data_IF_326497824439
#
_entry.id   IF_326497824439
#
_cell.length_a   1.000
_cell.length_b   1.000
_cell.length_c   1.000
_cell.angle_alpha   90.00
_cell.angle_beta   90.00
_cell.angle_gamma   90.00
#
_symmetry.space_group_name_H-M   'P 1'
#
loop_
_entity.id
_entity.type
_entity.pdbx_description
1 polymer ?
#
# COMPACT_ATOMS: atom_id res chain seq x y z
N UNK A 1 4.92 -19.33 -12.03
CA UNK A 1 3.56 -19.30 -12.01
C UNK A 1 3.11 -19.93 -13.71
N UNK A 2 3.26 -18.95 -14.54
CA UNK A 2 3.24 -19.82 -15.85
C UNK A 2 4.08 -21.26 -16.80
N UNK A 3 5.29 -20.96 -16.33
CA UNK A 3 5.80 -22.62 -16.18
C UNK A 3 4.96 -23.74 -15.49
N UNK A 4 4.47 -23.50 -14.34
CA UNK A 4 3.28 -24.50 -13.47
C UNK A 4 2.59 -24.29 -14.14
N UNK A 5 1.63 -23.81 -14.47
CA UNK A 5 0.43 -23.96 -15.20
C UNK A 5 0.45 -24.50 -16.56
N UNK A 6 1.45 -24.75 -17.48
CA UNK A 6 1.90 -25.08 -18.61
C UNK A 6 2.15 -26.27 -18.40
N UNK A 7 2.82 -26.91 -17.08
CA UNK A 7 3.10 -28.25 -17.04
C UNK A 7 2.00 -29.13 -16.21
N UNK A 8 0.84 -27.99 -16.44
CA UNK A 8 -0.88 -28.94 -15.76
C UNK A 8 -1.88 -28.36 -16.73
N UNK A 9 -1.74 -28.03 -17.66
CA UNK A 9 -2.53 -27.93 -19.05
C UNK A 9 -3.36 -26.85 -19.27
N UNK A 10 -2.94 -25.94 -18.27
CA UNK A 10 -3.74 -24.43 -18.04
C UNK A 10 -3.61 -24.18 -19.27
N UNK A 11 -4.95 -23.35 -19.54
CA UNK A 11 -4.87 -23.00 -21.12
C UNK A 11 -4.94 -21.23 -21.04
N UNK A 12 -4.72 -20.76 -20.11
CA UNK A 12 -4.14 -19.19 -20.05
C UNK A 12 -4.36 -18.91 -18.95
N UNK A 13 -3.30 -18.04 -18.76
CA UNK A 13 -3.29 -17.05 -17.46
C UNK A 13 -4.37 -15.53 -17.35
N UNK A 14 -5.23 -15.53 -15.99
CA UNK A 14 -5.77 -14.01 -15.85
C UNK A 14 -5.10 -13.57 -15.09
N UNK A 15 -4.76 -12.02 -15.28
CA UNK A 15 -3.89 -11.37 -14.55
C UNK A 15 -4.89 -10.35 -13.79
N UNK A 16 -4.82 -9.97 -12.87
CA UNK A 16 -6.28 -8.84 -12.04
C UNK A 16 -5.65 -8.20 -11.03
N UNK A 17 -5.53 -7.21 -11.12
CA UNK A 17 -5.35 -5.92 -10.35
C UNK A 17 -6.42 -6.06 -9.28
N UNK A 18 -6.70 -6.66 -8.35
CA UNK A 18 -7.72 -7.02 -7.79
C UNK A 18 -7.05 -7.37 -5.76
N UNK A 19 -7.67 -6.28 -5.28
CA UNK A 19 -7.69 -6.64 -4.14
C UNK A 19 -8.73 -7.43 -2.63
N UNK A 20 -8.28 -7.89 -1.55
CA UNK A 20 -9.53 -8.27 -1.34
C UNK A 20 -9.87 -7.00 -0.11
N UNK A 21 -9.28 -5.62 0.85
CA UNK A 21 -9.08 -4.86 0.96
C UNK A 21 -9.90 -3.57 -0.29
N UNK A 22 -9.87 -3.84 -1.02
CA UNK A 22 -9.78 -3.15 -1.78
C UNK A 22 -8.57 -1.93 -1.85
N UNK A 23 -7.65 -1.08 -2.70
CA UNK A 23 -6.91 -0.64 -2.74
C UNK A 23 -6.38 0.53 -3.63
N UNK A 24 -5.39 1.39 -3.13
CA UNK A 24 -5.03 2.58 -4.10
C UNK A 24 -4.61 1.88 -5.22
N UNK A 25 -5.56 2.19 -6.59
CA UNK A 25 -5.42 1.26 -7.56
C UNK A 25 -5.65 1.92 -9.02
N UNK A 26 -5.09 3.05 -8.51
CA UNK A 26 -5.16 3.82 -9.98
C UNK A 26 -4.46 2.94 -11.48
N UNK A 27 -5.38 2.95 -12.38
CA UNK A 27 -4.74 2.04 -13.56
C UNK A 27 -3.58 1.95 -14.12
N UNK A 28 -3.33 3.00 -14.03
CA UNK A 28 -1.89 3.45 -14.29
C UNK A 28 -0.63 2.43 -13.95
N UNK A 29 -1.04 1.93 -12.55
CA UNK A 29 -0.10 2.05 -11.51
C UNK A 29 -0.05 0.13 -11.84
N UNK A 30 -1.13 -0.42 -12.33
CA UNK A 30 -0.70 -1.60 -12.35
C UNK A 30 -0.25 -2.20 -14.33
N UNK A 31 0.08 -1.15 -14.92
CA UNK A 31 0.32 -1.33 -15.83
C UNK A 31 1.88 -2.16 -16.24
N UNK A 32 3.11 -1.84 -15.19
CA UNK A 32 4.47 -2.70 -14.85
C UNK A 32 3.81 -4.24 -14.74
N UNK A 33 2.95 -4.47 -13.45
CA UNK A 33 2.66 -5.67 -13.49
C UNK A 33 2.04 -6.75 -14.76
N UNK A 34 0.87 -5.61 -15.23
CA UNK A 34 0.13 -6.40 -16.33
C UNK A 34 1.54 -6.39 -17.24
N UNK A 35 2.66 -5.84 -17.91
CA UNK A 35 3.24 -5.82 -19.61
C UNK A 35 4.31 -7.41 -18.47
N UNK A 36 4.44 -7.43 -17.13
CA UNK A 36 5.00 -8.66 -16.22
C UNK A 36 4.68 -9.72 -16.61
N UNK A 37 3.31 -9.89 -16.40
CA UNK A 37 2.36 -11.03 -16.42
C UNK A 37 2.50 -11.52 -17.72
N UNK A 38 1.98 -10.50 -18.68
CA UNK A 38 2.09 -10.84 -20.23
C UNK A 38 3.51 -11.29 -20.59
N UNK A 39 4.55 -10.64 -20.42
CA UNK A 39 5.66 -11.54 -20.90
C UNK A 39 5.99 -13.14 -20.10
N UNK A 40 5.70 -13.10 -18.89
CA UNK A 40 5.90 -14.64 -18.48
C UNK A 40 4.49 -15.52 -18.92
N UNK A 41 3.44 -15.06 -19.30
CA UNK A 41 2.46 -16.22 -20.02
C UNK A 41 2.82 -16.33 -21.37
N UNK A 42 3.34 -15.23 -22.06
CA UNK A 42 4.02 -15.69 -23.72
C UNK A 42 4.98 -16.41 -23.79
N UNK A 43 6.10 -16.27 -22.62
CA UNK A 43 7.63 -16.78 -22.78
C UNK A 43 7.92 -17.20 -21.56
N UNK A 44 7.32 -18.21 -20.93
CA UNK A 44 7.41 -18.77 -19.56
C UNK A 44 9.09 -19.37 -19.09
N UNK A 45 9.51 -19.59 -20.49
CA UNK A 45 10.57 -20.68 -19.94
C UNK A 45 11.94 -19.03 -20.65
N UNK A 46 11.44 -17.86 -20.65
CA UNK A 46 12.30 -16.82 -20.74
C UNK A 46 13.10 -16.69 -19.42
N UNK A 47 14.86 -16.79 -19.69
CA UNK A 47 15.82 -16.34 -18.68
C UNK A 47 15.59 -14.95 -18.35
N UNK A 48 14.78 -14.32 -17.87
CA UNK A 48 15.09 -13.21 -17.48
C UNK A 48 14.87 -12.34 -16.31
N UNK A 49 15.72 -11.79 -15.89
CA UNK A 49 15.90 -11.38 -14.86
C UNK A 49 15.28 -10.37 -14.43
N UNK A 50 14.61 -9.71 -12.91
CA UNK A 50 13.89 -9.17 -12.41
C UNK A 50 14.20 -7.75 -13.08
N UNK A 51 15.18 -7.08 -12.51
CA UNK A 51 16.15 -5.93 -13.37
C UNK A 51 16.23 -5.90 -15.02
N UNK A 52 16.18 -6.49 -15.64
CA UNK A 52 16.57 -6.49 -16.87
C UNK A 52 14.84 -6.29 -17.81
N UNK A 53 13.72 -7.00 -16.84
CA UNK A 53 12.61 -6.58 -16.90
C UNK A 53 12.21 -5.24 -16.58
N UNK A 54 12.41 -4.65 -15.70
CA UNK A 54 12.09 -3.85 -15.33
C UNK A 54 12.66 -2.59 -15.94
N UNK A 55 14.12 -2.85 -16.22
CA UNK A 55 14.80 -2.01 -17.56
C UNK A 55 13.68 -1.88 -18.80
N UNK A 56 13.67 -3.24 -19.42
CA UNK A 56 12.93 -2.96 -20.80
C UNK A 56 11.40 -2.29 -20.56
N UNK A 57 10.79 -2.34 -19.64
CA UNK A 57 9.35 -2.17 -19.13
C UNK A 57 9.42 -0.13 -19.20
N UNK A 58 10.59 0.08 -18.16
CA UNK A 58 11.03 1.63 -18.27
C UNK A 58 11.15 2.23 -19.68
N UNK A 59 12.23 1.74 -20.33
CA UNK A 59 12.28 1.99 -21.71
C UNK A 59 11.25 1.64 -22.93
N UNK A 60 10.39 0.74 -22.52
CA UNK A 60 9.36 0.94 -23.91
C UNK A 60 8.01 1.35 -23.66
N UNK A 61 7.83 1.39 -22.42
CA UNK A 61 6.70 2.07 -21.96
C UNK A 61 6.40 3.27 -21.48
N UNK A 62 7.12 3.60 -20.67
CA UNK A 62 7.73 4.85 -20.27
C UNK A 62 8.61 5.94 -20.37
N UNK A 63 9.24 5.60 -21.72
CA UNK A 63 10.35 6.56 -23.04
C UNK A 63 11.17 6.46 -22.21
N UNK A 64 11.80 6.10 -20.88
CA UNK A 64 12.90 6.04 -19.86
C UNK A 64 13.73 5.86 -20.35
N UNK A 65 14.92 6.13 -21.48
CA UNK A 65 15.98 5.71 -22.00
C UNK A 65 17.03 5.15 -21.20
N UNK A 66 17.09 5.22 -19.69
CA UNK A 66 18.44 5.28 -18.57
C UNK A 66 17.55 4.04 -17.91
N UNK A 67 16.20 3.10 -18.83
CA UNK A 67 15.91 2.10 -18.09
C UNK A 67 15.27 2.29 -16.35
N UNK A 68 15.28 3.20 -15.59
CA UNK A 68 15.73 3.28 -14.41
C UNK A 68 14.43 3.57 -13.43
N UNK A 69 13.35 3.90 -14.29
CA UNK A 69 11.63 4.37 -13.55
C UNK A 69 11.45 3.20 -13.06
N UNK A 70 10.72 1.92 -13.80
CA UNK A 70 10.11 1.67 -13.02
C UNK A 70 10.86 0.27 -11.87
N UNK A 71 12.24 0.76 -11.60
CA UNK A 71 13.50 0.05 -11.20
C UNK A 71 13.23 0.96 -10.10
N UNK A 72 13.28 1.96 -10.23
CA UNK A 72 12.32 3.35 -8.87
C UNK A 72 11.84 2.98 -8.54
N UNK A 73 10.51 2.87 -9.06
CA UNK A 73 9.00 2.58 -8.74
C UNK A 73 9.05 0.86 -7.71
N UNK A 74 9.28 0.55 -8.29
CA UNK A 74 9.95 -1.02 -7.81
C UNK A 74 10.39 -0.96 -6.38
N UNK A 75 11.45 -0.03 -6.11
CA UNK A 75 12.17 0.11 -4.77
C UNK A 75 11.55 0.85 -3.99
N UNK A 76 10.83 1.96 -4.32
CA UNK A 76 9.81 3.21 -3.38
C UNK A 76 8.64 2.40 -2.89
N UNK A 77 8.15 1.14 -3.81
CA UNK A 77 6.70 0.17 -3.15
C UNK A 77 7.26 -0.66 -1.96
N UNK A 78 8.84 -0.67 -1.97
CA UNK A 78 8.98 -2.00 -0.92
C UNK A 78 9.30 -0.95 0.51
N UNK A 79 9.25 0.30 0.59
CA UNK A 79 9.33 1.17 1.89
C UNK A 79 7.85 1.61 2.43
N UNK A 80 6.82 0.66 2.78
CA UNK A 80 5.78 0.64 3.20
C UNK A 80 6.42 -0.13 5.00
N UNK A 81 6.13 1.34 6.08
CA UNK A 81 6.42 0.50 7.74
C UNK A 81 4.98 0.07 7.76
N UNK A 82 3.34 0.69 7.31
CA UNK A 82 2.53 0.36 7.87
C UNK A 82 1.93 0.56 6.42
N UNK A 83 1.19 -0.54 5.96
CA UNK A 83 0.41 -0.41 4.76
C UNK A 83 -0.74 -0.09 4.71
N UNK A 84 -1.62 0.03 3.31
CA UNK A 84 -2.87 -0.46 3.39
C UNK A 84 -4.05 -0.98 3.47
N UNK A 85 -3.26 -2.38 3.53
CA UNK A 85 -3.94 -3.85 4.07
C UNK A 85 -3.73 -3.63 5.87
N UNK A 86 -2.95 -2.99 6.42
CA UNK A 86 -2.48 -2.79 7.67
C UNK A 86 -3.82 -1.50 8.36
N UNK A 87 -4.06 -0.72 7.74
CA UNK A 87 -5.05 0.63 7.79
C UNK A 87 -6.29 -0.49 7.71
N UNK A 88 -6.73 -0.82 6.50
CA UNK A 88 -7.88 -1.57 6.78
C UNK A 88 -8.10 -2.64 7.60
N UNK A 89 -7.11 -3.47 7.69
CA UNK A 89 -7.19 -4.49 8.55
C UNK A 89 -7.46 -3.78 10.64
N UNK A 90 -6.77 -2.87 10.62
CA UNK A 90 -7.16 -2.03 11.32
C UNK A 90 -8.21 -1.79 12.29
N UNK A 91 -9.08 -1.42 10.63
CA UNK A 91 -10.13 -0.65 11.24
C UNK A 91 -11.45 -1.57 10.77
N UNK A 92 -11.80 -2.44 9.96
CA UNK A 92 -12.09 -4.38 10.14
C UNK A 92 -12.44 -4.48 11.69
N UNK A 93 -11.41 -4.45 12.34
CA UNK A 93 -11.29 -5.21 13.46
C UNK A 93 -12.67 -4.44 14.38
N UNK A 94 -12.97 -3.65 14.33
CA UNK A 94 -14.32 -2.77 14.95
C UNK A 94 -15.69 -3.29 13.67
N UNK A 95 -16.11 -3.73 14.87
CA UNK A 95 -17.42 -4.42 13.83
C UNK A 95 -18.43 -3.67 13.40
N UNK A 96 -17.93 -2.24 14.18
CA UNK A 96 -19.17 -1.06 13.89
C UNK A 96 -20.49 -1.66 15.50
N UNK A 97 -20.47 -2.28 15.89
CA UNK A 97 -21.44 -2.23 17.18
C UNK A 97 -20.78 -2.02 18.66
N UNK A 98 -19.78 -1.60 18.75
CA UNK A 98 -18.93 -1.34 19.65
C UNK A 98 -18.71 -2.60 20.27
N UNK A 99 -18.18 -3.75 19.11
CA UNK A 99 -17.55 -4.76 19.57
C UNK A 99 -16.45 -5.37 18.86
N UNK A 100 -15.74 -6.72 18.65
CA UNK A 100 -14.61 -7.00 18.01
C UNK A 100 -14.76 -8.01 16.84
N UNK A 101 -14.52 -7.42 15.40
CA UNK A 101 -15.17 -8.40 14.35
C UNK A 101 -14.10 -9.49 14.64
N UNK A 102 -14.31 -10.59 14.78
CA UNK A 102 -13.87 -11.91 15.05
C UNK A 102 -13.26 -12.81 14.05
N UNK A 103 -14.32 -12.12 13.06
CA UNK A 103 -13.54 -12.86 11.51
C UNK A 103 -12.20 -12.52 11.12
N UNK A 104 -12.00 -11.05 11.23
CA UNK A 104 -10.79 -10.55 10.90
C UNK A 104 -9.66 -11.35 11.81
N UNK A 105 -10.13 -11.03 13.27
CA UNK A 105 -8.80 -11.71 14.45
C UNK A 105 -8.79 -12.78 13.68
N UNK A 106 -9.58 -14.00 13.60
CA UNK A 106 -9.49 -15.41 12.72
C UNK A 106 -8.03 -14.94 11.70
N UNK A 107 -8.48 -14.49 10.62
CA UNK A 107 -8.03 -14.03 9.58
C UNK A 107 -6.37 -13.67 9.93
N UNK A 108 -6.24 -12.78 11.06
CA UNK A 108 -4.97 -12.49 11.65
C UNK A 108 -3.91 -13.36 12.11
N UNK A 109 -4.78 -14.68 12.62
CA UNK A 109 -4.49 -15.71 13.42
C UNK A 109 -4.04 -16.60 12.32
N UNK A 110 -4.43 -16.68 10.63
CA UNK A 110 -4.05 -17.46 9.90
C UNK A 110 -2.50 -17.32 9.57
N UNK A 111 -2.31 -15.65 9.55
CA UNK A 111 -0.90 -14.99 8.75
C UNK A 111 0.19 -15.40 10.04
N UNK A 112 1.05 -15.94 9.57
CA UNK A 112 2.03 -15.93 10.58
C UNK A 112 2.76 -15.02 11.52
N UNK A 113 2.78 -13.60 11.29
CA UNK A 113 3.00 -12.58 11.70
C UNK A 113 2.28 -12.71 13.20
N UNK A 114 0.95 -12.77 13.28
CA UNK A 114 0.11 -12.32 14.18
C UNK A 114 -0.47 -13.88 14.65
N UNK A 115 -0.01 -14.89 14.44
CA UNK A 115 -0.06 -16.43 15.26
C UNK A 115 -0.28 -16.99 16.93
N UNK A 116 0.79 -15.61 17.53
CA UNK A 116 1.59 -16.59 18.65
C UNK A 116 0.56 -14.98 19.49
N UNK A 117 0.37 -14.16 19.31
CA UNK A 117 -0.33 -12.91 20.11
C UNK A 117 -1.48 -12.24 20.23
N UNK A 118 -2.62 -13.35 19.22
CA UNK A 118 -3.96 -12.73 19.33
C UNK A 118 -4.88 -13.58 20.37
N UNK A 119 -6.04 -12.81 21.22
CA UNK A 119 -6.88 -13.18 21.83
C UNK A 119 -7.47 -14.58 21.29
N UNK A 120 -7.70 -15.51 22.60
CA UNK A 120 -8.37 -16.53 21.92
C UNK A 120 -10.03 -16.28 21.10
N UNK A 121 -10.15 -16.63 19.70
CA UNK A 121 -10.86 -15.35 18.77
C UNK A 121 -12.19 -15.09 19.54
N UNK A 122 -13.13 -16.31 20.58
CA UNK A 122 -14.48 -15.97 20.58
C UNK A 122 -14.70 -15.62 21.89
N UNK A 123 -13.90 -14.66 22.33
CA UNK A 123 -13.91 -13.78 23.46
C UNK A 123 -13.03 -11.77 23.08
N UNK A 124 -12.53 -12.25 22.03
CA UNK A 124 -11.49 -10.60 21.53
C UNK A 124 -12.07 -9.36 22.29
N UNK A 125 -11.83 -8.59 23.12
CA UNK A 125 -11.55 -7.30 22.84
C UNK A 125 -11.19 -6.68 21.87
N UNK A 126 -11.82 -5.16 21.06
CA UNK A 126 -11.19 -4.57 20.18
C UNK A 126 -9.66 -3.89 20.39
N UNK A 127 -10.04 -3.18 21.79
CA UNK A 127 -8.62 -2.88 22.30
C UNK A 127 -7.69 -3.87 22.33
N UNK A 128 -7.94 -5.11 22.56
CA UNK A 128 -6.73 -5.99 23.15
C UNK A 128 -6.24 -6.51 21.50
N UNK A 129 -7.24 -6.32 20.62
CA UNK A 129 -6.66 -7.22 19.56
C UNK A 129 -6.03 -5.49 18.55
N UNK A 130 -6.60 -4.82 18.88
CA UNK A 130 -5.73 -3.21 18.47
C UNK A 130 -3.85 -3.55 18.64
N UNK A 131 -4.09 -3.66 19.83
CA UNK A 131 -2.69 -3.91 20.56
C UNK A 131 -1.56 -5.40 19.99
N UNK A 132 -2.59 -6.08 20.38
CA UNK A 132 -2.15 -7.31 19.81
C UNK A 132 -1.55 -6.80 18.25
N UNK A 133 -2.27 -6.86 17.18
CA UNK A 133 -2.04 -6.21 15.74
C UNK A 133 -0.63 -4.82 16.22
N UNK A 134 -1.00 -3.71 16.63
CA UNK A 134 0.06 -2.65 16.66
C UNK A 134 1.49 -3.47 17.33
N UNK A 135 1.74 -4.25 18.08
CA UNK A 135 2.61 -4.81 19.00
C UNK A 135 3.40 -5.60 17.91
N UNK A 136 2.65 -6.46 16.97
CA UNK A 136 3.61 -7.58 15.76
C UNK A 136 3.95 -6.17 14.96
N UNK A 137 3.06 -5.39 14.51
CA UNK A 137 3.60 -4.39 13.21
C UNK A 137 4.73 -3.54 13.97
N UNK A 138 4.52 -3.61 15.16
CA UNK A 138 5.70 -2.32 16.11
C UNK A 138 7.05 -2.00 15.28
N UNK A 139 8.13 -2.94 15.10
CA UNK A 139 9.48 -2.11 14.00
C UNK A 139 9.46 -2.24 12.83
N UNK A 140 8.19 -2.94 12.25
CA UNK A 140 8.37 -2.19 10.66
C UNK A 140 7.17 -0.72 10.82
N UNK A 141 6.46 -0.24 11.62
CA UNK A 141 5.65 1.02 11.97
C UNK A 141 7.22 2.38 12.17
N UNK A 142 7.30 1.43 13.42
CA UNK A 142 9.05 3.02 14.05
C UNK A 142 10.19 2.71 12.81
N UNK A 143 10.41 1.66 11.47
CA UNK A 143 11.32 2.06 10.89
C UNK A 143 10.45 2.83 9.64
N UNK A 144 9.50 3.31 9.94
CA UNK A 144 8.07 4.21 8.86
C UNK A 144 8.72 5.54 8.52
N UNK A 145 9.64 5.75 9.62
CA UNK A 145 10.15 7.36 9.92
C UNK A 145 11.13 7.27 8.95
N UNK A 146 12.38 6.32 8.95
CA UNK A 146 13.57 6.47 8.25
C UNK A 146 12.97 5.93 6.28
N UNK A 147 12.28 5.14 6.40
CA UNK A 147 11.46 4.85 5.33
C UNK A 147 10.74 5.95 4.18
N UNK A 148 10.30 7.07 5.39
CA UNK A 148 9.66 8.41 4.46
C UNK A 148 10.95 9.08 4.33
N UNK A 149 12.02 9.41 4.75
CA UNK A 149 12.94 9.83 4.06
C UNK A 149 13.46 9.15 2.67
N UNK A 150 13.36 7.82 2.90
CA UNK A 150 13.54 7.67 1.34
C UNK A 150 12.39 7.40 0.43
N UNK A 151 11.44 7.61 1.00
CA UNK A 151 10.49 7.72 -0.08
C UNK A 151 10.11 9.16 -0.46
N UNK A 152 10.60 10.39 0.22
CA UNK A 152 11.41 11.47 -0.63
C UNK A 152 12.39 11.11 -1.43
N UNK A 153 13.44 10.59 -1.01
CA UNK A 153 14.59 10.63 -2.34
C UNK A 153 14.20 10.04 -3.32
N UNK A 154 13.39 9.06 -3.67
CA UNK A 154 12.53 7.77 -4.69
C UNK A 154 11.80 9.08 -5.31
N UNK A 155 11.21 10.13 -4.57
CA UNK A 155 9.98 10.49 -5.48
C UNK A 155 10.50 11.92 -5.91
N UNK A 156 12.11 12.45 -5.44
CA UNK A 156 12.75 13.40 -6.34
C UNK A 156 13.46 12.44 -8.06
N UNK A 157 13.87 11.57 -7.34
CA UNK A 157 14.41 10.42 -8.76
C UNK A 157 13.25 9.79 -9.39
N UNK A 158 12.06 9.92 -9.29
CA UNK A 158 11.35 9.06 -10.14
C UNK A 158 10.62 10.31 -11.15
N UNK A 159 10.72 11.50 -10.05
CA UNK A 159 10.25 12.81 -11.29
C UNK A 159 11.25 13.44 -11.80
N UNK A 160 12.64 13.38 -11.67
CA UNK A 160 13.51 13.65 -12.34
C UNK A 160 13.58 12.66 -13.91
N UNK A 161 13.42 11.23 -13.38
CA UNK A 161 13.48 10.17 -14.60
C UNK A 161 12.48 10.74 -15.50
N UNK A 162 10.92 10.73 -15.15
CA UNK A 162 10.44 11.17 -15.97
C UNK A 162 10.30 12.35 -16.92
N UNK A 163 10.81 13.35 -15.80
CA UNK A 163 11.06 14.82 -16.72
C UNK A 163 11.81 14.76 -17.68
N UNK A 164 12.64 13.28 -17.66
CA UNK A 164 14.09 13.30 -18.36
C UNK A 164 13.03 12.25 -20.18
N UNK A 165 12.36 11.65 -19.42
CA UNK A 165 11.69 11.15 -20.56
C UNK A 165 10.55 11.76 -21.58
N UNK A 166 10.12 13.21 -20.79
CA UNK A 166 9.43 14.24 -21.39
C UNK A 166 7.73 13.67 -20.79
N UNK A 167 7.69 12.65 -20.09
CA UNK A 167 5.89 12.50 -19.09
C UNK A 167 5.95 12.86 -17.73
N UNK A 168 6.00 14.11 -17.57
CA UNK A 168 5.45 14.87 -16.51
C UNK A 168 4.49 14.49 -15.76
N UNK A 169 3.46 13.78 -16.54
CA UNK A 169 2.02 13.38 -16.29
C UNK A 169 2.11 12.67 -15.08
N UNK A 170 2.84 11.16 -15.91
CA UNK A 170 2.99 10.03 -14.98
C UNK A 170 3.78 10.47 -13.31
N UNK A 171 4.78 11.31 -13.34
CA UNK A 171 5.49 11.61 -12.57
C UNK A 171 4.61 12.08 -11.31
N UNK A 172 3.35 13.21 -11.51
CA UNK A 172 2.17 13.82 -10.93
C UNK A 172 1.51 12.46 -10.14
N UNK A 173 1.32 11.48 -10.70
CA UNK A 173 0.07 10.06 -10.43
C UNK A 173 1.28 9.14 -9.25
N UNK A 174 2.64 8.92 -9.49
CA UNK A 174 3.36 8.08 -9.08
C UNK A 174 3.96 8.94 -7.26
N UNK A 175 4.52 10.08 -7.72
CA UNK A 175 4.69 10.74 -6.29
C UNK A 175 3.16 11.10 -5.32
N UNK A 176 2.35 11.15 -5.77
CA UNK A 176 0.68 10.81 -5.09
C UNK A 176 0.34 9.97 -4.69
N UNK A 177 1.02 8.53 -5.35
CA UNK A 177 0.89 7.31 -4.70
C UNK A 177 2.26 7.02 -3.61
N UNK A 178 3.36 7.67 -3.56
CA UNK A 178 4.25 7.70 -2.97
C UNK A 178 3.95 8.41 -1.40
N UNK A 179 3.43 9.86 -1.30
CA UNK A 179 2.41 10.55 -0.55
C UNK A 179 1.67 9.91 0.47
N UNK A 180 1.17 9.15 -0.55
CA UNK A 180 -0.20 8.09 0.12
C UNK A 180 0.51 7.10 1.34
N UNK A 181 1.59 6.51 0.73
CA UNK A 181 2.26 5.66 1.38
C UNK A 181 3.48 6.06 3.03
N UNK A 182 3.72 7.45 2.47
CA UNK A 182 3.76 8.29 3.63
C UNK A 182 3.35 8.87 4.74
N UNK A 183 2.08 8.95 4.25
CA UNK A 183 1.10 9.45 5.25
C UNK A 183 0.88 8.47 6.31
N UNK A 184 0.60 6.92 5.17
CA UNK A 184 0.40 6.01 5.63
C UNK A 184 0.85 5.23 7.01
N UNK A 185 2.31 5.73 6.86
CA UNK A 185 3.68 4.82 7.89
C UNK A 185 3.30 6.17 8.81
N UNK A 186 2.76 7.40 8.66
CA UNK A 186 3.20 8.08 9.68
C UNK A 186 1.73 7.89 10.48
N UNK A 187 0.43 7.62 9.71
CA UNK A 187 -0.81 6.69 10.63
C UNK A 187 -0.14 5.48 11.35
N UNK A 188 0.64 4.93 11.24
CA UNK A 188 0.86 3.66 11.69
C UNK A 188 1.75 4.08 13.44
N UNK A 189 3.05 5.51 13.23
CA UNK A 189 2.98 5.88 14.42
C UNK A 189 1.87 6.23 15.47
N UNK A 190 1.02 7.40 14.44
CA UNK A 190 0.11 7.62 15.98
C UNK A 190 -0.61 6.74 16.21
N UNK A 191 -1.30 5.58 15.67
CA UNK A 191 -1.77 4.43 15.73
C UNK A 191 -0.91 3.93 17.78
N UNK A 192 0.34 3.60 17.08
CA UNK A 192 1.14 3.18 18.31
C UNK A 192 1.23 3.62 19.39
N UNK A 193 1.10 5.46 19.21
CA UNK A 193 1.19 5.99 20.45
C UNK A 193 0.07 6.19 20.99
N UNK A 194 -1.51 5.95 20.19
CA UNK A 194 -2.71 5.90 20.90
C UNK A 194 -3.18 4.42 21.95
N UNK A 195 -2.60 3.77 21.62
CA UNK A 195 -2.40 2.86 21.84
C UNK A 195 -1.70 1.93 23.10
N UNK A 196 -0.72 3.08 23.41
CA UNK A 196 0.56 3.58 24.64
C UNK A 196 1.49 2.24 24.19
N UNK A 197 1.62 1.73 22.69
CA UNK A 197 2.94 0.58 22.43
C UNK A 197 4.03 1.56 22.58
N UNK A 198 4.13 2.98 22.21
CA UNK A 198 4.87 3.86 22.29
C UNK A 198 4.92 4.77 23.04
N UNK A 199 5.98 5.83 23.30
CA UNK A 199 5.43 7.21 24.07
C UNK A 199 5.04 8.23 23.25
N UNK A 200 4.08 8.88 23.45
CA UNK A 200 3.66 10.07 22.69
C UNK A 200 4.46 11.05 21.88
N UNK A 201 5.59 11.44 22.86
CA UNK A 201 6.97 12.12 22.38
C UNK A 201 7.75 11.65 21.94
N UNK A 202 8.05 10.04 21.79
CA UNK A 202 8.63 9.21 20.88
C UNK A 202 7.86 9.23 19.32
N UNK A 203 6.65 9.42 19.33
CA UNK A 203 5.52 9.19 18.01
C UNK A 203 5.70 10.16 17.56
N UNK A 204 5.41 11.67 18.18
CA UNK A 204 6.06 13.01 17.60
C UNK A 204 4.83 13.42 16.44
N UNK A 205 3.51 12.45 16.36
CA UNK A 205 2.90 12.77 15.24
C UNK A 205 1.59 14.06 15.83
N UNK A 206 1.19 14.84 15.26
CA UNK A 206 -0.20 15.23 15.43
C UNK A 206 -1.18 14.91 14.43
N UNK A 207 -1.81 14.29 15.70
CA UNK A 207 -2.89 13.63 14.97
C UNK A 207 -4.31 14.48 13.81
N UNK A 208 -4.39 15.24 14.68
CA UNK A 208 -5.64 16.25 14.20
C UNK A 208 -4.41 16.54 12.50
N UNK A 209 -3.94 17.05 12.46
CA UNK A 209 -2.65 17.90 11.28
C UNK A 209 -2.63 16.18 10.42
N UNK A 210 -2.52 14.75 10.89
CA UNK A 210 -2.30 14.32 9.47
C UNK A 210 -3.69 13.70 9.22
N UNK A 211 -4.98 14.09 9.54
CA UNK A 211 -6.18 13.82 9.58
C UNK A 211 -6.08 14.77 8.51
N UNK A 212 -6.28 16.04 8.37
CA UNK A 212 -6.57 16.94 7.44
C UNK A 212 -5.51 16.37 6.21
N UNK A 213 -4.17 15.94 6.53
CA UNK A 213 -3.45 15.93 5.32
C UNK A 213 -3.62 14.47 4.59
N UNK A 214 -4.88 13.71 5.39
CA UNK A 214 -5.28 12.31 4.66
C UNK A 214 -6.35 12.80 4.06
N UNK A 215 -7.06 13.85 4.21
CA UNK A 215 -8.46 14.22 3.44
C UNK A 215 -7.63 14.92 2.12
N UNK A 216 -6.81 16.03 2.24
CA UNK A 216 -6.11 16.62 0.90
C UNK A 216 -5.72 15.48 -0.10
N UNK A 217 -5.00 14.94 0.77
CA UNK A 217 -4.52 13.75 -0.30
C UNK A 217 -5.51 13.22 -1.29
N UNK A 218 -6.65 12.31 -0.57
CA UNK A 218 -7.74 12.02 -0.59
C UNK A 218 -8.56 12.78 -2.04
N UNK A 219 -8.83 13.69 -1.59
CA UNK A 219 -8.96 14.72 -2.51
C UNK A 219 -8.12 15.03 -3.55
N UNK A 220 -7.32 15.12 -3.89
CA UNK A 220 -5.94 14.88 -5.44
C UNK A 220 -5.86 13.69 -5.48
N UNK A 221 -6.69 12.29 -4.86
CA UNK A 221 -6.23 10.84 -5.44
C UNK A 221 -7.53 11.20 -5.96
N UNK A 222 -8.82 11.58 -5.56
CA UNK A 222 -10.08 11.32 -6.43
C UNK A 222 -10.24 12.15 -7.69
N UNK A 223 -9.29 13.34 -7.43
CA UNK A 223 -8.60 14.37 -8.94
C UNK A 223 -8.53 13.38 -10.09
N UNK A 224 -7.37 12.44 -9.74
CA UNK A 224 -6.56 12.00 -10.20
C UNK A 224 -7.01 10.69 -11.26
N UNK A 225 -7.73 10.19 -9.90
CA UNK A 225 -8.36 9.06 -10.49
C UNK A 225 -9.92 9.32 -11.77
N UNK A 226 -10.27 10.23 -11.66
CA UNK A 226 -11.77 11.14 -12.69
C UNK A 226 -11.06 11.12 -13.87
N UNK A 227 -9.57 11.49 -14.05
CA UNK A 227 -9.09 11.27 -15.49
C UNK A 227 -9.00 10.06 -15.94
N UNK A 228 -8.79 9.14 -15.58
CA UNK A 228 -8.66 7.77 -16.28
C UNK A 228 -9.85 7.01 -15.72
N UNK A 229 -10.83 7.03 -14.78
CA UNK A 229 -11.96 6.42 -14.46
C UNK A 229 -13.10 6.32 -13.86
N UNK A 230 -14.58 5.82 -13.76
CA UNK A 230 -15.32 6.54 -13.28
C UNK A 230 -15.35 6.29 -11.61
N UNK A 231 -16.21 6.29 -10.93
CA UNK A 231 -16.46 5.88 -9.44
C UNK A 231 -15.88 4.60 -8.95
N UNK A 232 -15.78 3.32 -9.62
CA UNK A 232 -15.56 2.14 -9.36
C UNK A 232 -15.19 2.01 -7.44
N UNK A 233 -14.04 1.48 -7.49
CA UNK A 233 -13.50 1.53 -5.99
C UNK A 233 -13.51 2.52 -5.15
N UNK A 234 -13.46 3.87 -6.11
CA UNK A 234 -13.16 5.09 -5.41
C UNK A 234 -13.87 5.62 -4.35
N UNK A 235 -14.95 5.07 -3.92
CA UNK A 235 -16.27 5.52 -3.09
C UNK A 235 -15.65 4.82 -1.59
N UNK A 236 -15.44 3.60 -1.89
CA UNK A 236 -14.30 2.59 -0.97
C UNK A 236 -13.87 3.16 -0.63
N UNK A 237 -12.44 3.46 -1.31
CA UNK A 237 -11.26 3.95 -0.87
C UNK A 237 -11.06 5.40 -0.03
N UNK A 238 -12.27 6.16 -0.79
CA UNK A 238 -12.79 7.23 0.27
C UNK A 238 -13.19 7.08 1.50
N UNK A 239 -14.69 5.85 1.82
CA UNK A 239 -14.82 5.30 3.14
C UNK A 239 -13.50 5.26 4.27
N UNK A 240 -12.67 4.62 3.80
CA UNK A 240 -11.35 3.73 4.29
C UNK A 240 -10.37 5.21 4.93
N UNK A 241 -10.51 5.94 4.40
CA UNK A 241 -9.94 7.46 4.35
C UNK A 241 -10.78 8.05 5.63
N UNK A 242 -11.48 8.54 5.22
CA UNK A 242 -12.80 8.62 6.23
C UNK A 242 -12.59 8.36 7.54
N UNK A 243 -12.95 6.66 7.48
CA UNK A 243 -13.06 6.19 8.92
C UNK A 243 -11.47 6.59 9.58
N UNK A 244 -10.29 6.50 8.79
CA UNK A 244 -8.96 6.48 9.18
C UNK A 244 -8.99 7.76 9.54
N UNK A 245 -9.57 9.16 9.20
CA UNK A 245 -9.35 10.27 9.79
C UNK A 245 -10.03 10.69 10.99
N UNK A 246 -11.58 9.92 11.31
CA UNK A 246 -12.13 9.94 12.35
C UNK A 246 -11.32 9.21 13.50
N UNK A 247 -10.84 8.68 13.15
CA UNK A 247 -9.76 7.54 14.04
C UNK A 247 -9.45 9.01 14.76
N UNK A 248 -8.53 9.17 13.69
CA UNK A 248 -6.81 10.23 14.21
C UNK A 248 -7.09 11.36 14.67
N UNK A 249 -8.67 12.13 14.77
CA UNK A 249 -9.22 12.87 15.63
C UNK A 249 -9.74 12.63 16.72
N UNK A 250 -10.25 10.83 16.84
CA UNK A 250 -10.11 10.71 18.31
C UNK A 250 -9.36 10.25 19.30
N UNK A 251 -8.30 10.32 18.81
CA UNK A 251 -7.00 9.96 19.58
C UNK A 251 -6.39 11.00 19.93
#
# INVERSE_FOLDING_TARGET
MARHGRAHDVSGMLVTDWGDFGHVNDPRMSVPGMIFGAQQSWNPDAELSEVDMLSRISTIEYGDRTGGVVGALRGASAKGGFSWSDLVTYLELDDGRGGCNTEIVRVMGCLEAYRNDLPQSSQARLADARVSMLRTLRDSILAGRELNGKLDDATEDITQLFRMAGDSSSAVVWSLAIDGQRLLNRVGLALLAAHGVVRQDEAGIDAAKLADELECWTEQYSRLWHEVSRQSELARIQHVVWRATDVLRSI
#
